data_IF_955243195673
#
_entry.id   IF_955243195673
#
_cell.length_a   1.000
_cell.length_b   1.000
_cell.length_c   1.000
_cell.angle_alpha   90.00
_cell.angle_beta   90.00
_cell.angle_gamma   90.00
#
_symmetry.space_group_name_H-M   'P 1'
#
loop_
_entity.id
_entity.type
_entity.pdbx_description
1 polymer ?
#
# COMPACT_ATOMS: atom_id res chain seq x y z
N UNK A 1 13.34 53.45 18.35
CA UNK A 1 14.78 53.69 17.99
C UNK A 1 15.01 54.79 17.64
N UNK A 2 14.52 55.24 16.46
CA UNK A 2 15.09 56.81 15.77
C UNK A 2 15.10 58.13 16.88
N UNK A 3 13.56 58.42 17.87
CA UNK A 3 13.42 58.83 18.54
C UNK A 3 14.55 58.99 19.53
N UNK A 4 14.95 57.64 20.20
CA UNK A 4 16.22 57.58 21.35
C UNK A 4 17.35 57.76 20.26
N UNK A 5 17.58 58.18 19.32
CA UNK A 5 18.81 57.95 18.29
C UNK A 5 19.31 59.60 18.47
N UNK A 6 17.82 60.31 18.41
CA UNK A 6 17.90 62.12 18.40
C UNK A 6 17.58 62.55 19.93
N UNK A 7 17.45 61.80 20.99
CA UNK A 7 17.31 62.64 22.39
C UNK A 7 18.73 63.05 23.06
N UNK A 8 18.44 64.53 22.87
CA UNK A 8 19.69 65.33 23.57
C UNK A 8 20.04 65.55 24.65
N UNK A 9 18.89 65.20 25.67
CA UNK A 9 18.85 64.95 27.07
C UNK A 9 19.84 64.00 28.13
N UNK A 10 20.23 63.94 29.00
CA UNK A 10 20.39 63.18 29.98
C UNK A 10 19.83 61.76 29.76
N UNK A 11 20.61 60.49 29.46
CA UNK A 11 20.54 59.89 28.66
C UNK A 11 20.38 58.90 30.46
N UNK A 12 21.03 59.35 30.98
CA UNK A 12 20.66 58.14 32.59
C UNK A 12 19.53 58.78 33.21
N UNK A 13 18.66 60.14 33.06
CA UNK A 13 17.10 60.21 33.36
C UNK A 13 16.30 59.24 32.39
N UNK A 14 16.62 58.20 31.50
CA UNK A 14 15.75 57.43 30.68
C UNK A 14 15.57 56.64 31.86
N UNK A 15 14.25 55.79 31.50
CA UNK A 15 13.48 54.56 31.54
C UNK A 15 14.30 53.13 31.62
N UNK A 16 14.61 51.96 32.35
CA UNK A 16 15.79 51.26 31.88
C UNK A 16 14.82 50.69 30.95
N UNK A 17 13.75 50.63 29.88
CA UNK A 17 13.29 49.87 28.57
C UNK A 17 14.18 50.97 27.47
N UNK A 18 14.67 52.04 27.68
CA UNK A 18 15.01 53.01 26.78
C UNK A 18 16.08 53.29 26.91
N UNK A 19 17.01 52.45 28.09
CA UNK A 19 18.91 52.88 28.42
C UNK A 19 18.83 51.10 27.88
N UNK A 20 17.84 50.53 27.99
CA UNK A 20 18.00 48.90 27.22
C UNK A 20 18.55 49.14 25.60
N UNK A 21 17.57 50.09 25.07
CA UNK A 21 17.22 50.16 23.72
C UNK A 21 18.42 51.31 23.26
N UNK A 22 19.56 52.03 23.91
CA UNK A 22 20.59 52.54 23.77
C UNK A 22 21.81 52.03 23.88
N UNK A 23 21.80 50.76 25.04
CA UNK A 23 22.67 49.49 24.91
C UNK A 23 22.55 48.71 23.32
N UNK A 24 21.16 48.43 23.79
CA UNK A 24 21.05 47.59 21.80
C UNK A 24 21.63 48.45 20.44
N UNK A 25 21.32 49.42 20.35
CA UNK A 25 21.67 50.93 18.95
C UNK A 25 23.19 50.92 19.12
N UNK A 26 24.08 50.25 19.85
CA UNK A 26 25.39 50.26 19.84
C UNK A 26 25.96 49.15 19.07
N UNK A 27 25.45 48.20 19.00
CA UNK A 27 24.83 47.01 17.85
C UNK A 27 24.96 47.39 16.66
N UNK A 28 25.43 47.05 15.57
CA UNK A 28 25.22 47.38 14.41
C UNK A 28 24.73 46.34 13.36
N UNK A 29 23.25 46.74 12.93
CA UNK A 29 22.46 45.75 12.20
C UNK A 29 21.56 44.83 13.42
N UNK A 30 21.13 44.96 14.36
CA UNK A 30 20.99 44.09 15.24
C UNK A 30 20.06 43.37 15.21
N UNK A 31 18.95 43.93 14.31
CA UNK A 31 17.72 43.10 13.34
C UNK A 31 18.24 41.80 12.54
N UNK A 32 18.86 42.64 11.95
CA UNK A 32 19.79 41.24 11.16
C UNK A 32 20.72 40.18 11.86
N UNK A 33 21.46 40.45 12.67
CA UNK A 33 22.09 39.79 13.71
C UNK A 33 20.53 38.78 14.36
N UNK A 34 19.72 39.23 15.04
CA UNK A 34 18.92 38.26 15.93
C UNK A 34 18.22 37.48 14.31
N UNK A 35 17.91 37.86 13.39
CA UNK A 35 17.14 36.87 12.37
C UNK A 35 18.17 35.53 12.27
N UNK A 36 19.92 36.29 12.34
CA UNK A 36 20.82 35.23 11.82
C UNK A 36 20.95 34.33 13.20
N UNK A 37 20.58 34.76 14.58
CA UNK A 37 20.59 34.17 15.60
C UNK A 37 19.32 32.99 15.89
N UNK A 38 18.15 33.83 15.18
CA UNK A 38 16.79 33.04 15.28
C UNK A 38 16.94 31.63 14.27
N UNK A 39 17.94 31.77 13.05
CA UNK A 39 17.74 30.75 12.13
C UNK A 39 18.80 29.77 12.55
N UNK A 40 20.20 30.11 13.44
CA UNK A 40 21.23 28.99 13.80
C UNK A 40 20.50 28.55 14.52
N UNK A 41 19.70 28.70 15.74
CA UNK A 41 19.28 27.81 16.70
C UNK A 41 17.93 27.08 15.74
N UNK A 42 17.42 27.20 15.42
CA UNK A 42 16.72 26.18 14.84
C UNK A 42 17.33 25.55 13.34
N UNK A 43 18.04 26.15 12.94
CA UNK A 43 18.99 24.61 11.98
C UNK A 43 19.35 23.92 11.40
N UNK A 44 19.55 23.08 12.85
CA UNK A 44 19.67 21.60 12.85
C UNK A 44 17.93 21.03 12.78
N UNK A 45 17.15 21.24 13.21
CA UNK A 45 15.84 21.30 13.48
C UNK A 45 15.36 21.29 12.26
N UNK A 46 15.53 22.03 11.75
CA UNK A 46 14.93 22.22 10.07
C UNK A 46 15.43 21.17 9.30
N UNK A 47 16.77 20.91 9.07
CA UNK A 47 17.61 20.33 8.80
C UNK A 47 16.87 19.04 8.67
N UNK A 48 16.69 18.53 10.06
CA UNK A 48 16.07 17.12 10.16
C UNK A 48 15.04 16.69 10.19
N UNK A 49 14.29 17.81 10.07
CA UNK A 49 12.76 17.77 9.62
C UNK A 49 12.46 17.68 8.20
N UNK A 50 12.95 18.20 7.39
CA UNK A 50 12.90 18.12 5.97
C UNK A 50 13.27 16.91 5.37
N UNK A 51 14.88 16.54 6.36
CA UNK A 51 15.42 15.34 6.05
C UNK A 51 14.49 14.01 6.32
N UNK A 52 13.99 13.89 6.93
CA UNK A 52 13.53 12.63 7.90
C UNK A 52 12.26 12.66 6.77
N UNK A 53 11.28 13.61 5.93
CA UNK A 53 10.27 13.99 5.24
C UNK A 53 10.31 13.53 3.92
N UNK A 54 12.11 14.05 3.49
CA UNK A 54 12.48 13.69 2.50
C UNK A 54 12.55 11.75 2.32
N UNK A 55 13.37 11.26 3.56
CA UNK A 55 13.25 9.96 3.27
C UNK A 55 12.39 9.17 3.82
N UNK A 56 11.07 9.60 3.98
CA UNK A 56 10.01 9.12 3.80
C UNK A 56 9.30 9.01 2.68
N UNK A 57 9.42 9.86 1.51
CA UNK A 57 8.95 9.78 0.46
C UNK A 57 10.22 8.05 -0.53
N UNK A 58 11.10 8.70 -0.24
CA UNK A 58 12.09 7.72 -0.08
C UNK A 58 11.82 6.46 -0.35
N UNK A 59 11.53 6.24 1.02
CA UNK A 59 11.13 4.78 1.28
C UNK A 59 9.97 4.51 0.33
N UNK A 60 8.91 5.25 0.79
CA UNK A 60 7.63 4.99 -0.01
C UNK A 60 8.23 4.53 -0.89
N UNK A 61 8.75 5.42 -2.53
CA UNK A 61 8.91 4.84 -3.95
C UNK A 61 10.04 3.40 -3.61
N UNK A 62 10.33 3.25 -2.67
CA UNK A 62 11.35 1.96 -2.96
C UNK A 62 10.22 0.93 -2.11
N UNK A 63 9.67 0.91 -1.45
CA UNK A 63 8.48 -0.05 -0.99
C UNK A 63 7.68 -0.10 -2.11
N UNK A 64 7.17 0.29 -2.58
CA UNK A 64 5.96 0.25 -4.04
C UNK A 64 6.59 -0.35 -5.45
N UNK A 65 7.80 0.36 -5.63
CA UNK A 65 8.70 -0.32 -6.63
C UNK A 65 8.81 -2.03 -6.19
N UNK A 66 9.85 -2.00 -4.94
CA UNK A 66 10.42 -3.24 -4.67
C UNK A 66 8.79 -4.47 -4.23
N UNK A 67 7.92 -4.10 -3.78
CA UNK A 67 6.88 -5.06 -3.18
C UNK A 67 6.50 -6.04 -4.60
N UNK A 68 6.84 -7.35 -4.81
CA UNK A 68 6.69 -8.32 -5.76
C UNK A 68 4.99 -8.46 -5.40
N UNK A 69 5.05 -8.60 -4.28
CA UNK A 69 2.96 -8.54 -3.63
C UNK A 69 2.56 -7.65 -4.40
N UNK A 70 2.60 -6.40 -4.38
CA UNK A 70 2.23 -5.38 -5.36
C UNK A 70 2.14 -5.56 -6.49
N UNK A 71 3.25 -5.96 -7.28
CA UNK A 71 3.36 -6.69 -9.07
C UNK A 71 2.24 -7.35 -9.13
N UNK A 72 1.93 -8.73 -8.28
CA UNK A 72 1.42 -10.04 -8.22
C UNK A 72 -0.35 -9.71 -8.69
N UNK A 73 -0.51 -8.82 -7.35
CA UNK A 73 -1.74 -8.34 -7.36
C UNK A 73 -2.56 -6.87 -8.13
N UNK A 74 -1.39 -6.43 -8.81
CA UNK A 74 -1.89 -5.62 -10.24
C UNK A 74 -1.76 -6.39 -11.39
N UNK A 75 -0.70 -7.11 -11.31
CA UNK A 75 -1.27 -8.48 -12.65
C UNK A 75 -2.22 -9.37 -12.41
N UNK A 76 -2.55 -9.62 -11.60
CA UNK A 76 -4.32 -10.18 -11.31
C UNK A 76 -5.19 -9.20 -11.80
N UNK A 77 -5.63 -7.72 -11.13
CA UNK A 77 -6.57 -6.91 -11.90
C UNK A 77 -6.38 -6.61 -13.35
N UNK A 78 -5.14 -7.11 -13.81
CA UNK A 78 -5.25 -6.91 -15.27
C UNK A 78 -5.83 -8.00 -16.08
N UNK A 79 -5.50 -9.19 -15.62
CA UNK A 79 -5.89 -10.58 -16.00
C UNK A 79 -7.07 -10.46 -15.88
N UNK A 80 -7.95 -10.17 -14.77
CA UNK A 80 -9.38 -10.08 -14.23
C UNK A 80 -10.14 -9.03 -15.33
N UNK A 81 -9.78 -8.04 -15.34
CA UNK A 81 -9.80 -7.33 -16.58
C UNK A 81 -10.14 -7.22 -18.05
N UNK A 82 -8.97 -8.43 -18.16
CA UNK A 82 -8.92 -8.73 -19.62
C UNK A 82 -9.68 -9.51 -20.21
N UNK A 83 -9.84 -10.74 -18.86
CA UNK A 83 -11.18 -11.83 -19.00
C UNK A 83 -12.66 -11.46 -19.11
N UNK A 84 -12.49 -10.29 -18.19
CA UNK A 84 -14.38 -9.56 -18.05
C UNK A 84 -14.65 -8.62 -19.39
N UNK A 85 -13.33 -7.83 -20.17
CA UNK A 85 -13.53 -7.73 -21.37
C UNK A 85 -13.30 -8.49 -22.50
N UNK A 86 -13.32 -9.65 -22.57
CA UNK A 86 -12.70 -10.31 -23.94
C UNK A 86 -13.98 -9.99 -24.67
N UNK A 87 -13.45 -10.38 -26.35
CA UNK A 87 -14.11 -9.91 -26.97
C UNK A 87 -14.52 -8.21 -27.79
N UNK A 88 -14.14 -7.31 -26.85
CA UNK A 88 -13.83 -6.15 -26.34
C UNK A 88 -12.97 -5.54 -26.86
N UNK A 89 -12.67 -4.45 -27.64
CA UNK A 89 -11.31 -3.41 -27.62
C UNK A 89 -10.14 -3.69 -26.74
N UNK A 90 -10.90 -3.84 -25.39
CA UNK A 90 -10.31 -3.68 -23.99
C UNK A 90 -9.83 -4.90 -23.58
N UNK A 91 -10.53 -6.05 -23.85
CA UNK A 91 -10.02 -7.24 -23.15
C UNK A 91 -8.72 -8.01 -23.89
N UNK A 92 -7.89 -7.08 -24.46
CA UNK A 92 -6.47 -7.52 -24.69
C UNK A 92 -5.48 -6.26 -24.07
N UNK A 93 -5.98 -5.57 -22.78
CA UNK A 93 -4.91 -4.20 -22.37
C UNK A 93 -3.74 -5.12 -22.16
N UNK A 94 -2.60 -4.24 -22.24
CA UNK A 94 -1.42 -4.36 -21.36
C UNK A 94 -0.84 -4.02 -20.52
N UNK A 95 -1.85 -2.99 -19.94
CA UNK A 95 -2.05 -2.04 -18.85
C UNK A 95 -3.27 -1.67 -18.21
N UNK A 96 -3.24 -1.26 -17.36
CA UNK A 96 -4.39 -0.15 -16.96
C UNK A 96 -4.03 0.96 -16.47
N UNK A 97 -4.33 2.27 -16.41
CA UNK A 97 -4.22 3.47 -16.00
C UNK A 97 -4.71 3.32 -14.25
N UNK A 98 -3.50 4.27 -13.21
CA UNK A 98 -3.63 3.99 -11.99
C UNK A 98 -4.86 3.85 -11.62
N UNK A 99 -5.63 5.32 -11.11
CA UNK A 99 -7.02 5.09 -10.93
C UNK A 99 -7.92 4.38 -11.58
N UNK A 100 -7.86 3.91 -12.46
CA UNK A 100 -8.75 2.69 -12.39
C UNK A 100 -9.19 1.48 -11.94
N UNK A 101 -7.93 1.59 -10.88
CA UNK A 101 -8.01 -0.17 -9.83
C UNK A 101 -9.33 0.71 -8.95
N UNK A 102 -9.22 1.49 -8.45
CA UNK A 102 -10.01 2.32 -7.65
C UNK A 102 -11.84 1.72 -8.13
N UNK A 103 -11.83 1.88 -9.38
CA UNK A 103 -13.35 1.06 -9.84
C UNK A 103 -13.79 -0.04 -9.78
N UNK A 104 -12.81 -1.15 -9.04
CA UNK A 104 -12.91 -2.25 -8.81
C UNK A 104 -14.08 -2.68 -7.68
N UNK A 105 -14.27 -1.44 -6.88
CA UNK A 105 -16.06 -1.63 -5.63
C UNK A 105 -16.81 -1.17 -6.18
N UNK A 106 -17.14 -0.66 -7.99
CA UNK A 106 -18.19 -0.25 -8.39
C UNK A 106 -18.94 -1.40 -9.43
N UNK A 107 -17.78 -2.38 -9.35
CA UNK A 107 -18.41 -3.61 -10.61
C UNK A 107 -18.72 -4.66 -9.47
N UNK A 108 -19.94 -4.91 -9.35
CA UNK A 108 -20.60 -5.88 -8.55
C UNK A 108 -20.96 -6.96 -9.70
N UNK A 109 -21.52 -8.13 -9.07
CA UNK A 109 -22.00 -9.22 -9.07
C UNK A 109 -23.82 -8.90 -8.95
N UNK A 110 -24.26 -9.91 -9.51
CA UNK A 110 -26.00 -10.00 -9.26
C UNK A 110 -26.15 -10.40 -8.15
N UNK A 111 -25.29 -10.53 -7.18
CA UNK A 111 -25.39 -10.63 -5.84
C UNK A 111 -24.89 -8.94 -4.95
N UNK A 112 -25.83 -8.34 -5.28
CA UNK A 112 -25.83 -6.95 -4.68
C UNK A 112 -24.80 -6.35 -3.39
N UNK A 113 -24.37 -7.46 -2.49
CA UNK A 113 -23.17 -7.60 -1.50
C UNK A 113 -21.62 -7.49 -2.32
N UNK A 114 -21.43 -8.42 -3.32
CA UNK A 114 -20.27 -9.09 -3.75
C UNK A 114 -19.67 -7.48 -4.76
N UNK A 115 -18.15 -6.84 -4.26
CA UNK A 115 -17.85 -6.55 -5.54
C UNK A 115 -16.81 -6.69 -6.59
N UNK A 116 -15.91 -6.68 -7.39
CA UNK A 116 -14.97 -7.04 -7.96
C UNK A 116 -13.66 -6.95 -7.27
N UNK A 117 -13.89 -6.35 -6.16
CA UNK A 117 -12.17 -6.32 -5.18
C UNK A 117 -12.75 -7.33 -4.59
N UNK A 118 -14.11 -7.69 -4.15
CA UNK A 118 -14.09 -8.96 -3.20
C UNK A 118 -13.50 -10.09 -3.62
N UNK A 119 -14.17 -10.27 -4.78
CA UNK A 119 -13.80 -11.43 -5.96
C UNK A 119 -11.89 -11.17 -6.11
N UNK A 120 -11.50 -10.26 -6.50
CA UNK A 120 -9.84 -10.26 -6.39
C UNK A 120 -9.71 -10.79 -5.24
N UNK A 121 -9.97 -10.41 -4.19
CA UNK A 121 -9.25 -10.61 -2.70
C UNK A 121 -9.20 -12.24 -2.80
N UNK A 122 -10.40 -12.66 -2.86
CA UNK A 122 -11.22 -14.43 -3.02
C UNK A 122 -9.84 -15.12 -3.72
N UNK A 123 -10.02 -14.77 -4.83
CA UNK A 123 -9.15 -15.52 -6.06
C UNK A 123 -7.49 -15.82 -5.79
N UNK A 124 -6.91 -14.18 -5.23
CA UNK A 124 -5.60 -14.57 -4.12
C UNK A 124 -5.99 -15.38 -3.57
N UNK A 125 -6.76 -15.73 -2.37
CA UNK A 125 -7.08 -16.75 -1.55
C UNK A 125 -6.81 -18.09 -2.13
N UNK A 126 -7.61 -18.26 -3.41
CA UNK A 126 -7.96 -19.69 -3.37
C UNK A 126 -6.68 -20.34 -4.42
N UNK A 127 -5.98 -19.40 -4.84
CA UNK A 127 -4.62 -19.61 -5.49
C UNK A 127 -3.38 -20.76 -4.69
N UNK A 128 -3.90 -20.11 -3.14
CA UNK A 128 -3.30 -20.75 -1.92
C UNK A 128 -3.11 -22.53 -1.28
N UNK A 129 -4.41 -22.96 -1.97
CA UNK A 129 -4.92 -24.00 -1.21
C UNK A 129 -5.16 -25.08 -2.13
N UNK A 130 -5.24 -25.23 -3.29
CA UNK A 130 -5.66 -26.36 -4.40
C UNK A 130 -4.84 -26.51 -5.39
N UNK A 131 -3.58 -25.73 -5.92
CA UNK A 131 -2.84 -26.34 -6.68
C UNK A 131 -1.75 -26.94 -6.60
N UNK A 132 -1.34 -27.95 -7.18
CA UNK A 132 -0.39 -28.51 -7.40
C UNK A 132 1.27 -27.90 -8.15
N UNK A 133 2.08 -27.54 -7.70
CA UNK A 133 3.12 -26.28 -8.21
C UNK A 133 3.24 -26.45 -10.01
N UNK A 134 2.63 -27.18 -10.02
CA UNK A 134 3.10 -28.00 -12.02
C UNK A 134 2.05 -26.83 -12.63
N UNK A 135 0.42 -27.11 -12.40
CA UNK A 135 -0.18 -26.86 -13.00
C UNK A 135 -0.06 -25.02 -13.10
N UNK A 136 0.18 -24.26 -12.01
CA UNK A 136 0.92 -23.29 -11.91
C UNK A 136 1.90 -22.47 -12.91
N UNK A 137 2.89 -23.45 -13.22
CA UNK A 137 3.91 -23.02 -14.25
C UNK A 137 3.15 -23.43 -15.23
N UNK A 138 2.35 -23.86 -15.48
CA UNK A 138 1.72 -24.13 -17.42
C UNK A 138 1.09 -23.14 -17.40
N UNK A 139 0.38 -22.63 -16.48
CA UNK A 139 -0.60 -21.44 -17.23
C UNK A 139 0.19 -20.36 -17.25
N UNK A 140 1.13 -19.65 -15.74
CA UNK A 140 1.60 -18.73 -15.78
C UNK A 140 3.19 -17.91 -15.86
N UNK A 141 3.77 -19.22 -17.17
CA UNK A 141 4.78 -19.49 -16.83
C UNK A 141 5.55 -19.12 -16.45
N UNK A 142 5.53 -18.64 -15.01
CA UNK A 142 6.92 -18.44 -13.71
C UNK A 142 6.31 -19.45 -12.73
N UNK A 143 8.00 -19.68 -12.22
CA UNK A 143 8.08 -21.04 -11.17
C UNK A 143 7.77 -19.75 -9.80
N UNK A 144 6.59 -19.75 -9.29
CA UNK A 144 6.62 -19.36 -7.98
C UNK A 144 7.35 -20.06 -7.43
N UNK A 145 8.29 -19.55 -6.35
CA UNK A 145 9.10 -20.23 -5.11
C UNK A 145 8.17 -20.72 -4.66
N UNK A 146 8.67 -21.87 -3.88
CA UNK A 146 7.76 -22.89 -2.94
C UNK A 146 8.01 -22.05 -1.33
N UNK A 147 6.83 -21.51 -0.46
CA UNK A 147 6.24 -21.77 0.58
C UNK A 147 5.42 -20.81 0.99
N UNK A 148 4.54 -21.25 1.65
CA UNK A 148 3.61 -20.64 2.78
C UNK A 148 2.74 -19.39 1.91
N UNK A 149 2.05 -19.55 1.72
CA UNK A 149 0.89 -18.56 0.81
C UNK A 149 -0.29 -18.21 1.61
N UNK A 150 -0.21 -17.33 2.83
CA UNK A 150 -0.83 -16.25 3.28
C UNK A 150 -0.46 -14.92 2.72
N UNK A 151 0.66 -14.75 2.28
CA UNK A 151 1.74 -13.61 2.21
C UNK A 151 1.07 -12.55 1.34
N UNK A 152 0.16 -13.26 0.11
CA UNK A 152 -0.36 -11.76 -0.58
C UNK A 152 -1.30 -10.93 -0.55
N UNK A 153 -2.14 -11.68 0.51
CA UNK A 153 -3.31 -10.95 1.19
C UNK A 153 -2.16 -9.27 2.39
N UNK A 154 -1.41 -9.59 2.81
CA UNK A 154 -1.26 -8.64 3.35
C UNK A 154 -0.01 -7.41 2.51
N UNK A 155 0.44 -7.88 1.25
CA UNK A 155 0.92 -6.86 0.68
C UNK A 155 1.26 -5.36 1.44
N UNK A 156 -0.21 -4.94 1.80
CA UNK A 156 -0.12 -3.64 2.55
C UNK A 156 0.33 -3.61 4.10
N UNK A 157 1.26 -4.37 4.62
CA UNK A 157 2.37 -5.09 5.33
C UNK A 157 3.97 -4.03 4.58
N UNK A 158 4.25 -4.76 3.39
CA UNK A 158 5.29 -4.10 2.83
C UNK A 158 5.24 -2.96 2.24
N UNK A 159 4.30 -2.07 2.77
CA UNK A 159 4.19 -0.69 2.47
C UNK A 159 4.52 0.61 3.34
N UNK A 160 4.77 0.32 4.69
CA UNK A 160 4.69 1.01 5.79
C UNK A 160 4.99 2.54 5.54
N UNK A 161 5.41 3.25 4.42
CA UNK A 161 5.51 4.29 4.57
C UNK A 161 4.87 5.48 3.86
N UNK A 162 4.02 4.40 2.87
CA UNK A 162 2.47 4.78 1.87
C UNK A 162 2.07 6.01 2.73
N UNK A 163 1.56 5.53 4.08
CA UNK A 163 0.58 6.77 4.86
C UNK A 163 1.35 7.74 5.09
N UNK A 164 2.29 7.73 5.32
CA UNK A 164 2.94 8.92 5.97
C UNK A 164 3.16 9.62 4.53
N UNK A 165 4.10 9.33 3.76
CA UNK A 165 4.55 9.59 2.40
C UNK A 165 3.24 10.55 1.66
N UNK A 166 1.91 9.90 2.07
CA UNK A 166 1.01 10.06 0.96
C UNK A 166 0.22 11.80 1.59
N UNK A 167 0.73 11.79 2.73
CA UNK A 167 0.54 13.21 3.73
C UNK A 167 1.19 14.32 3.17
N UNK A 168 2.87 14.34 2.58
CA UNK A 168 3.91 15.24 2.91
C UNK A 168 3.54 15.57 0.97
N UNK A 169 4.15 17.02 0.88
CA UNK A 169 4.07 17.84 -0.68
C UNK A 169 5.44 18.09 -0.42
N UNK A 170 5.76 17.84 -1.91
CA UNK A 170 7.17 17.84 -2.43
C UNK A 170 7.34 19.33 -2.58
N UNK A 171 6.16 20.24 -3.13
CA UNK A 171 6.58 21.06 -3.40
C UNK A 171 6.74 21.83 -2.10
N UNK A 172 5.91 21.82 -0.97
CA UNK A 172 6.51 22.20 0.19
C UNK A 172 7.81 21.67 0.79
N UNK A 173 7.97 20.87 0.70
CA UNK A 173 9.62 19.94 1.34
C UNK A 173 10.36 21.17 0.30
N UNK A 174 10.39 21.38 -1.10
CA UNK A 174 10.78 22.62 -1.83
C UNK A 174 11.49 23.82 -0.95
N UNK A 175 10.09 24.20 -0.57
CA UNK A 175 9.82 25.69 -0.07
C UNK A 175 10.92 25.63 1.30
N UNK A 176 10.84 24.93 1.91
CA UNK A 176 11.27 24.41 3.23
C UNK A 176 12.93 24.48 3.22
N UNK A 177 13.41 23.43 2.17
CA UNK A 177 14.19 23.54 1.45
C UNK A 177 15.49 24.50 1.38
N UNK A 178 14.49 24.92 0.57
CA UNK A 178 14.83 26.28 0.03
C UNK A 178 14.89 27.64 1.33
N UNK A 179 14.27 27.68 2.24
CA UNK A 179 14.25 28.44 3.32
C UNK A 179 15.46 28.30 4.00
N UNK A 180 16.32 27.31 3.90
CA UNK A 180 17.20 26.44 4.75
C UNK A 180 18.47 27.38 4.37
N UNK A 181 18.58 26.80 2.45
CA UNK A 181 19.69 27.40 2.07
C UNK A 181 19.75 28.72 1.61
N UNK A 182 18.71 29.62 1.43
CA UNK A 182 18.86 31.42 1.53
C UNK A 182 19.22 31.67 3.10
N UNK A 183 18.67 30.81 3.86
CA UNK A 183 18.80 30.65 5.67
C UNK A 183 20.40 30.92 6.10
N UNK A 184 21.05 29.96 5.01
CA UNK A 184 22.42 29.75 4.99
C UNK A 184 23.25 31.34 4.51
N UNK A 185 22.98 31.88 3.30
CA UNK A 185 23.07 32.61 2.26
C UNK A 185 23.00 34.03 3.59
N UNK A 186 22.18 34.38 3.82
CA UNK A 186 22.05 35.28 4.71
C UNK A 186 22.94 35.30 5.96
N UNK A 187 23.12 34.15 6.40
CA UNK A 187 24.33 33.98 7.47
C UNK A 187 25.76 34.57 7.25
N UNK A 188 26.03 33.74 5.60
CA UNK A 188 27.27 34.35 4.75
C UNK A 188 27.29 36.16 4.24
N UNK A 189 25.78 36.63 4.53
CA UNK A 189 26.00 37.70 3.91
C UNK A 189 26.26 38.74 5.01
N UNK A 190 25.58 38.29 6.22
CA UNK A 190 26.02 39.13 7.63
C UNK A 190 27.51 39.00 8.11
N UNK A 191 27.70 38.05 7.69
CA UNK A 191 29.34 37.84 8.50
C UNK A 191 30.15 38.52 7.69
N UNK A 192 30.15 38.36 6.50
CA UNK A 192 30.92 39.35 5.16
C UNK A 192 30.72 41.03 5.47
N UNK A 193 29.01 41.42 5.72
CA UNK A 193 29.02 43.03 6.25
C UNK A 193 29.45 42.99 8.02
N UNK A 194 29.67 42.47 8.59
CA UNK A 194 30.20 42.61 9.95
C UNK A 194 31.76 42.66 10.14
N UNK A 195 32.68 42.09 9.07
CA UNK A 195 33.72 42.76 8.99
C UNK A 195 33.93 44.75 9.32
N UNK A 196 32.97 45.35 9.31
CA UNK A 196 33.57 46.84 9.36
C UNK A 196 32.80 47.05 10.55
N UNK A 197 32.64 46.27 11.71
CA UNK A 197 31.58 46.52 12.55
C UNK A 197 33.09 47.22 13.99
N UNK A 198 33.89 45.94 13.52
CA UNK A 198 34.84 46.60 14.73
C UNK A 198 34.52 45.60 15.84
N UNK A 199 35.42 45.83 16.66
CA UNK A 199 35.47 44.21 18.52
C UNK A 199 33.98 44.16 18.46
N UNK A 200 33.03 44.93 18.32
CA UNK A 200 31.40 44.79 18.44
C UNK A 200 31.24 43.47 18.12
N UNK A 201 31.65 43.04 17.13
CA UNK A 201 31.29 41.96 16.70
C UNK A 201 32.57 40.40 16.39
N UNK A 202 33.51 40.84 17.21
CA UNK A 202 34.30 39.66 16.98
C UNK A 202 33.73 38.22 17.55
N UNK A 203 33.37 38.09 18.60
CA UNK A 203 32.70 36.83 19.07
C UNK A 203 31.73 36.59 17.83
N UNK A 204 30.38 37.65 17.22
CA UNK A 204 29.55 37.27 16.57
C UNK A 204 30.34 36.64 14.97
N UNK A 205 30.93 37.53 14.43
CA UNK A 205 32.11 36.31 13.40
C UNK A 205 32.72 35.49 13.46
N UNK A 206 33.33 34.79 15.12
CA UNK A 206 33.70 34.37 15.12
C UNK A 206 32.70 32.71 14.76
N UNK A 207 31.93 32.81 16.14
CA UNK A 207 30.33 32.11 16.24
C UNK A 207 30.11 32.05 14.97
N UNK A 208 29.87 32.77 13.98
CA UNK A 208 29.36 32.11 12.33
C UNK A 208 30.27 31.38 11.61
N UNK A 209 31.47 31.63 11.48
CA UNK A 209 32.27 31.06 10.98
C UNK A 209 32.16 29.63 11.34
N UNK A 210 32.63 29.57 12.79
CA UNK A 210 32.26 28.05 13.25
C UNK A 210 31.23 26.99 12.81
N UNK A 211 29.93 27.89 12.38
CA UNK A 211 28.61 27.61 11.91
C UNK A 211 29.07 27.30 10.68
N UNK A 212 28.71 28.14 10.01
CA UNK A 212 29.39 27.61 8.52
C UNK A 212 29.99 26.78 8.33
N UNK A 213 31.04 26.76 8.51
CA UNK A 213 32.41 25.28 8.39
C UNK A 213 31.60 24.18 8.71
N UNK A 214 30.72 23.99 9.88
CA UNK A 214 29.89 23.08 9.92
C UNK A 214 28.83 22.43 9.33
N UNK A 215 27.94 24.00 8.93
CA UNK A 215 26.66 23.52 8.50
C UNK A 215 26.45 23.68 6.92
N UNK A 216 27.74 24.23 6.35
CA UNK A 216 27.84 24.49 4.51
C UNK A 216 27.62 22.77 3.90
N UNK A 217 28.30 21.91 4.75
CA UNK A 217 28.29 19.98 4.78
C UNK A 217 26.51 19.75 4.29
N UNK A 218 25.94 19.93 5.31
CA UNK A 218 24.76 19.73 5.81
C UNK A 218 23.34 20.59 4.62
N UNK A 219 23.41 21.67 4.67
CA UNK A 219 22.87 22.22 3.41
C UNK A 219 23.42 21.51 1.90
N UNK A 220 24.11 21.38 1.42
CA UNK A 220 25.02 20.36 0.37
C UNK A 220 24.55 19.17 0.14
N UNK A 221 24.59 18.16 1.47
CA UNK A 221 23.96 16.83 1.20
C UNK A 221 22.20 17.06 1.28
N UNK A 222 21.40 18.10 2.14
CA UNK A 222 20.00 17.92 2.05
C UNK A 222 19.66 18.66 0.70
N UNK A 223 20.15 19.20 -0.12
CA UNK A 223 19.95 19.79 -1.15
C UNK A 223 20.01 18.40 -2.82
N UNK A 224 21.09 17.88 -2.30
CA UNK A 224 21.64 16.44 -2.81
C UNK A 224 20.63 15.16 -2.41
N UNK A 225 19.90 15.05 -1.57
CA UNK A 225 19.02 14.46 -1.16
C UNK A 225 17.63 14.77 -1.41
N UNK A 226 17.21 16.14 -1.98
CA UNK A 226 15.61 16.44 -2.20
C UNK A 226 16.06 16.51 -3.52
N UNK A 227 16.74 16.48 -4.43
CA UNK A 227 16.94 16.34 -6.07
C UNK A 227 16.95 14.92 -6.60
N UNK A 228 17.30 13.84 -5.62
CA UNK A 228 17.36 12.44 -5.87
C UNK A 228 15.85 12.00 -5.76
N UNK A 229 15.28 12.40 -4.39
CA UNK A 229 14.11 12.08 -3.75
C UNK A 229 13.27 12.36 -4.93
N UNK A 230 13.29 13.71 -5.38
CA UNK A 230 12.44 14.72 -6.55
C UNK A 230 12.60 13.37 -7.86
N UNK A 231 13.87 12.67 -8.43
CA UNK A 231 13.79 12.12 -9.23
C UNK A 231 13.78 10.15 -9.17
N UNK A 232 13.34 10.22 -7.96
CA UNK A 232 12.81 8.71 -7.16
C UNK A 232 11.19 9.07 -7.74
N UNK A 233 10.71 10.04 -6.94
CA UNK A 233 9.31 10.25 -7.11
C UNK A 233 8.82 10.25 -8.71
N UNK A 234 9.55 11.17 -9.78
CA UNK A 234 9.08 10.74 -11.24
C UNK A 234 9.10 9.79 -11.58
N UNK A 235 9.76 9.49 -11.05
CA UNK A 235 10.29 7.49 -12.07
C UNK A 235 9.29 6.38 -11.48
N UNK A 236 9.25 7.13 -10.25
CA UNK A 236 7.56 5.89 -9.42
C UNK A 236 6.11 6.23 -10.62
N UNK A 237 6.06 7.84 -10.80
CA UNK A 237 4.65 7.85 -11.47
C UNK A 237 5.22 7.37 -12.70
N UNK A 238 6.32 7.17 -14.13
CA UNK A 238 6.41 6.92 -14.75
C UNK A 238 6.56 5.45 -14.82
N UNK A 239 7.19 4.40 -13.66
CA UNK A 239 6.51 3.05 -13.14
C UNK A 239 5.36 2.89 -13.69
N UNK A 240 4.41 3.93 -12.89
CA UNK A 240 3.00 3.48 -12.87
C UNK A 240 2.21 3.52 -13.98
N UNK A 241 3.07 3.76 -15.05
CA UNK A 241 2.71 4.49 -16.64
C UNK A 241 2.03 6.02 -16.58
N UNK A 242 2.35 6.66 -15.85
CA UNK A 242 1.55 7.97 -15.67
C UNK A 242 2.64 9.21 -15.68
N UNK A 243 2.30 10.47 -16.06
CA UNK A 243 3.09 11.63 -16.58
C UNK A 243 3.24 12.39 -15.07
N UNK A 244 4.88 12.47 -14.75
CA UNK A 244 4.88 13.10 -13.65
C UNK A 244 4.24 14.79 -13.42
N UNK A 245 4.35 15.50 -14.52
CA UNK A 245 3.28 16.53 -14.63
C UNK A 245 2.11 16.73 -14.49
N UNK A 246 1.45 15.52 -14.60
CA UNK A 246 -0.41 15.53 -14.52
C UNK A 246 -0.56 14.56 -12.82
N UNK A 247 0.59 13.68 -12.88
CA UNK A 247 0.22 12.67 -12.09
C UNK A 247 0.94 12.59 -10.75
N UNK A 248 1.52 13.58 -10.19
CA UNK A 248 2.71 13.82 -9.01
C UNK A 248 2.56 12.55 -8.56
N UNK A 249 3.62 12.33 -7.36
CA UNK A 249 4.06 11.43 -6.33
C UNK A 249 2.70 11.73 -5.43
N UNK A 250 1.95 12.39 -5.15
CA UNK A 250 1.31 13.31 -4.17
C UNK A 250 0.02 11.68 -4.92
N UNK A 251 -0.88 12.34 -5.51
CA UNK A 251 -1.27 11.73 -6.59
C UNK A 251 -0.93 9.51 -6.57
N UNK A 252 -0.03 9.09 -6.87
CA UNK A 252 0.06 8.23 -6.96
C UNK A 252 0.19 6.99 -5.92
N UNK A 253 0.29 7.79 -4.66
CA UNK A 253 0.42 7.82 -2.99
C UNK A 253 -0.98 7.75 -2.91
N UNK A 254 -1.43 8.65 -2.71
CA UNK A 254 -3.27 8.73 -2.41
C UNK A 254 -3.70 7.45 -3.54
N UNK A 255 -3.62 7.42 -4.23
CA UNK A 255 -4.48 6.75 -4.89
C UNK A 255 -4.27 5.17 -4.70
N UNK A 256 -2.94 4.48 -4.60
CA UNK A 256 -2.34 3.80 -4.06
C UNK A 256 -2.68 3.21 -2.18
N UNK A 257 -2.37 4.21 -1.65
CA UNK A 257 -3.63 4.20 -0.36
C UNK A 257 -4.81 3.90 0.02
N UNK A 258 -5.59 4.74 -1.10
CA UNK A 258 -6.68 4.63 -1.55
C UNK A 258 -7.34 3.18 -2.04
N UNK A 259 -6.57 2.42 -2.61
CA UNK A 259 -6.43 0.81 -3.48
C UNK A 259 -6.02 0.21 -1.98
N UNK A 260 -5.56 0.22 -1.46
CA UNK A 260 -4.70 -0.73 0.01
C UNK A 260 -6.23 -0.52 0.80
N UNK A 261 -6.53 0.95 1.59
CA UNK A 261 -7.52 0.49 1.91
C UNK A 261 -8.79 -0.37 1.92
N UNK A 262 -9.17 0.16 0.50
CA UNK A 262 -10.38 -0.62 -0.21
C UNK A 262 -10.11 -2.04 0.01
N UNK A 263 -9.08 -2.58 -0.49
CA UNK A 263 -8.65 -4.06 -0.74
C UNK A 263 -8.51 -4.38 0.74
N UNK A 264 -8.32 -3.92 1.63
CA UNK A 264 -8.18 -4.52 2.98
C UNK A 264 -9.72 -4.88 3.56
N UNK A 265 -10.33 -3.54 3.47
CA UNK A 265 -11.98 -3.97 3.75
C UNK A 265 -12.48 -4.93 3.22
N UNK A 266 -12.68 -4.84 2.17
CA UNK A 266 -13.20 -6.28 0.95
C UNK A 266 -12.46 -7.67 2.09
N UNK A 267 -11.05 -7.04 1.99
CA UNK A 267 -10.62 -8.66 2.76
C UNK A 267 -11.17 -9.01 3.64
N UNK A 268 -11.78 -7.96 4.56
CA UNK A 268 -12.17 -8.42 6.21
C UNK A 268 -13.80 -8.55 5.76
N UNK A 269 -14.47 -8.38 5.19
CA UNK A 269 -15.84 -8.33 4.39
C UNK A 269 -15.93 -9.70 4.22
N UNK A 270 -15.13 -10.65 3.33
CA UNK A 270 -14.91 -11.71 2.75
C UNK A 270 -14.55 -12.95 3.74
N UNK A 271 -13.86 -12.19 5.24
CA UNK A 271 -13.74 -13.12 5.91
C UNK A 271 -14.78 -12.96 6.65
N UNK A 272 -15.43 -12.66 7.25
CA UNK A 272 -16.99 -12.40 8.09
C UNK A 272 -17.92 -13.17 7.07
N UNK A 273 -18.19 -12.87 6.01
CA UNK A 273 -18.79 -13.25 5.34
C UNK A 273 -18.50 -15.49 5.15
N UNK A 274 -17.88 -15.30 4.97
CA UNK A 274 -16.95 -17.12 5.00
C UNK A 274 -17.27 -17.50 6.80
N UNK A 275 -16.88 -17.25 7.56
CA UNK A 275 -17.32 -17.72 8.85
C UNK A 275 -18.60 -17.19 9.14
N UNK A 276 -19.55 -16.63 8.76
CA UNK A 276 -21.00 -16.58 8.80
C UNK A 276 -21.99 -17.48 7.85
N UNK A 277 -20.77 -18.18 6.59
CA UNK A 277 -21.74 -19.63 6.25
C UNK A 277 -21.37 -20.47 6.63
N UNK A 278 -19.96 -20.86 7.25
CA UNK A 278 -19.58 -21.64 8.10
C UNK A 278 -20.28 -22.12 9.12
N UNK A 279 -20.94 -21.04 9.82
CA UNK A 279 -21.58 -21.12 11.14
C UNK A 279 -22.97 -21.57 10.00
N UNK A 280 -23.77 -21.43 9.31
CA UNK A 280 -25.04 -21.77 8.67
C UNK A 280 -24.83 -23.03 8.33
N UNK A 281 -23.55 -23.59 7.53
CA UNK A 281 -24.00 -24.88 7.16
C UNK A 281 -23.43 -25.93 8.36
N UNK A 282 -22.68 -25.69 9.53
CA UNK A 282 -22.73 -26.78 10.75
C UNK A 282 -23.93 -26.48 11.49
N UNK A 283 -24.81 -25.49 11.90
CA UNK A 283 -26.41 -25.25 11.91
C UNK A 283 -27.24 -26.33 10.94
N UNK A 284 -27.10 -26.23 9.99
CA UNK A 284 -28.01 -27.02 9.01
C UNK A 284 -27.49 -28.67 9.00
N UNK A 285 -26.28 -28.78 8.77
CA UNK A 285 -25.66 -30.29 8.98
C UNK A 285 -25.99 -30.84 10.44
N UNK A 286 -26.15 -29.99 11.63
CA UNK A 286 -26.56 -30.25 12.91
C UNK A 286 -28.11 -30.92 13.05
N UNK A 287 -28.91 -29.92 12.26
CA UNK A 287 -30.17 -30.20 11.57
C UNK A 287 -30.72 -31.42 11.11
N UNK A 288 -29.65 -31.75 10.21
CA UNK A 288 -29.99 -33.09 9.51
C UNK A 288 -29.45 -34.40 9.71
N UNK A 289 -28.40 -34.30 10.57
CA UNK A 289 -27.93 -34.96 11.44
C UNK A 289 -29.51 -35.48 12.64
N UNK A 290 -29.82 -34.60 12.84
CA UNK A 290 -30.97 -34.61 14.11
C UNK A 290 -32.30 -35.46 13.83
N UNK A 291 -32.32 -35.12 12.48
CA UNK A 291 -33.86 -35.82 11.56
C UNK A 291 -33.35 -37.09 10.91
N UNK A 292 -32.04 -37.51 10.48
CA UNK A 292 -32.27 -38.55 10.18
C UNK A 292 -31.87 -39.78 11.50
N UNK A 293 -31.68 -39.68 12.43
CA UNK A 293 -32.43 -40.48 13.52
C UNK A 293 -33.48 -41.01 13.79
N UNK A 294 -34.30 -41.86 12.68
CA UNK A 294 -35.17 -42.39 12.40
C UNK A 294 -34.85 -43.87 13.21
N UNK A 295 -35.31 -44.62 13.73
CA UNK A 295 -35.27 -45.80 14.51
C UNK A 295 -35.80 -46.81 12.89
N UNK A 296 -34.72 -47.53 12.37
CA UNK A 296 -35.57 -48.35 11.83
C UNK A 296 -35.54 -49.66 12.24
N UNK A 297 -36.85 -49.88 12.58
CA UNK A 297 -37.23 -51.59 12.75
C UNK A 297 -36.91 -52.32 11.59
N UNK A 298 -35.39 -53.42 11.83
CA UNK A 298 -35.84 -54.30 11.14
C UNK A 298 -35.94 -55.82 12.38
N UNK A 299 -36.72 -56.33 11.65
CA UNK A 299 -36.76 -57.90 11.93
C UNK A 299 -35.54 -58.61 12.41
N UNK A 300 -34.83 -59.28 13.48
CA UNK A 300 -34.08 -60.36 13.52
C UNK A 300 -32.60 -58.89 14.11
N UNK A 301 -32.90 -58.68 15.27
CA UNK A 301 -31.78 -59.12 16.25
C UNK A 301 -30.68 -58.88 16.56
N UNK A 302 -29.83 -57.55 15.62
CA UNK A 302 -28.57 -57.29 15.58
C UNK A 302 -28.23 -55.66 15.94
N UNK A 303 -28.00 -55.05 16.63
CA UNK A 303 -27.77 -53.82 16.41
C UNK A 303 -26.80 -53.18 15.55
N UNK A 304 -26.69 -52.66 14.73
CA UNK A 304 -25.78 -51.91 13.86
C UNK A 304 -25.73 -50.59 13.32
N UNK A 305 -25.31 -49.57 14.39
CA UNK A 305 -25.12 -48.07 14.54
C UNK A 305 -24.21 -48.08 12.67
N UNK A 306 -25.02 -47.68 11.57
CA UNK A 306 -24.55 -47.64 10.53
C UNK A 306 -23.72 -46.11 10.36
N UNK A 307 -22.60 -45.88 11.00
CA UNK A 307 -22.23 -44.66 10.92
C UNK A 307 -21.21 -44.15 9.47
N UNK A 308 -21.86 -43.42 8.20
CA UNK A 308 -21.67 -42.52 7.36
C UNK A 308 -20.46 -41.86 7.93
N UNK A 309 -19.14 -41.76 7.81
CA UNK A 309 -18.10 -40.69 7.86
C UNK A 309 -18.89 -39.11 7.20
N UNK A 310 -18.77 -37.72 7.94
CA UNK A 310 -19.72 -36.47 7.95
C UNK A 310 -18.44 -36.00 6.98
N UNK A 311 -19.99 -35.43 5.78
CA UNK A 311 -19.17 -35.09 4.38
C UNK A 311 -18.90 -33.59 4.39
N UNK A 312 -18.46 -33.16 5.67
CA UNK A 312 -18.19 -31.70 5.42
C UNK A 312 -16.89 -30.82 4.68
N UNK A 313 -15.50 -31.65 4.72
CA UNK A 313 -14.82 -31.27 4.14
C UNK A 313 -14.97 -31.44 2.50
N UNK A 314 -16.01 -32.50 1.98
CA UNK A 314 -16.32 -32.16 0.39
C UNK A 314 -17.35 -31.35 -0.21
N UNK A 315 -18.46 -30.80 1.33
CA UNK A 315 -19.31 -29.62 0.89
C UNK A 315 -18.53 -28.84 0.99
N UNK A 316 -17.31 -28.31 1.78
CA UNK A 316 -16.23 -27.17 1.57
C UNK A 316 -15.79 -26.74 0.17
N UNK A 317 -15.45 -27.78 -0.26
CA UNK A 317 -14.72 -28.05 -1.72
C UNK A 317 -16.17 -27.44 -2.48
N UNK A 318 -17.09 -28.23 -2.83
CA UNK A 318 -18.29 -27.98 -3.05
C UNK A 318 -18.71 -26.45 -3.43
N UNK A 319 -18.95 -25.85 -2.53
CA UNK A 319 -19.53 -24.73 -1.90
C UNK A 319 -18.24 -23.14 -2.70
N UNK A 320 -17.00 -23.72 -2.69
CA UNK A 320 -16.32 -22.42 -3.23
C UNK A 320 -15.74 -22.52 -4.87
N UNK A 321 -16.01 -23.86 -5.37
CA UNK A 321 -15.86 -24.36 -6.81
C UNK A 321 -17.14 -23.88 -7.47
N UNK A 322 -18.29 -24.02 -6.65
CA UNK A 322 -19.94 -23.73 -6.92
C UNK A 322 -19.60 -21.21 -7.05
N UNK A 323 -19.33 -20.88 -5.72
CA UNK A 323 -19.10 -19.80 -5.49
C UNK A 323 -18.60 -19.23 -7.24
N UNK A 324 -17.18 -19.77 -7.60
CA UNK A 324 -16.92 -19.27 -8.09
C UNK A 324 -17.05 -19.45 -9.88
N UNK A 325 -17.90 -20.43 -10.13
CA UNK A 325 -18.62 -20.86 -10.95
C UNK A 325 -19.99 -19.51 -11.26
N UNK A 326 -20.54 -19.43 -9.86
CA UNK A 326 -21.73 -18.68 -10.25
C UNK A 326 -21.44 -17.04 -10.27
N UNK A 327 -20.56 -16.44 -9.43
CA UNK A 327 -19.55 -15.25 -9.52
C UNK A 327 -19.29 -15.05 -11.50
N UNK A 328 -18.35 -15.92 -11.86
CA UNK A 328 -17.94 -16.01 -13.59
C UNK A 328 -19.15 -15.74 -14.21
N UNK A 329 -20.23 -16.68 -14.08
CA UNK A 329 -21.67 -16.95 -14.55
C UNK A 329 -22.41 -15.73 -14.60
N UNK A 330 -22.11 -15.09 -13.23
CA UNK A 330 -23.40 -13.77 -12.92
C UNK A 330 -22.55 -12.44 -13.81
N UNK A 331 -20.92 -12.39 -14.12
CA UNK A 331 -20.52 -11.16 -14.38
C UNK A 331 -20.60 -11.29 -16.27
N UNK A 332 -20.76 -12.90 -16.65
CA UNK A 332 -20.54 -12.75 -18.11
C UNK A 332 -22.49 -12.78 -18.85
N UNK A 333 -23.09 -12.47 -18.09
CA UNK A 333 -24.73 -12.64 -17.96
C UNK A 333 -24.79 -11.51 -18.99
N UNK A 334 -23.70 -10.12 -18.36
CA UNK A 334 -23.79 -8.91 -19.22
C UNK A 334 -22.98 -9.03 -20.27
N UNK A 335 -22.34 -9.78 -21.07
CA UNK A 335 -21.17 -9.84 -22.26
C UNK A 335 -21.04 -11.22 -22.42
N UNK A 336 -21.95 -11.33 -23.36
CA UNK A 336 -22.18 -12.68 -24.82
C UNK A 336 -21.78 -14.13 -23.80
N UNK A 337 -22.47 -14.74 -24.46
CA UNK A 337 -22.85 -16.33 -24.03
C UNK A 337 -21.58 -17.33 -24.58
N UNK A 338 -20.81 -16.72 -25.77
CA UNK A 338 -19.75 -17.20 -26.48
C UNK A 338 -18.16 -17.87 -25.43
N UNK A 339 -17.77 -16.91 -24.40
CA UNK A 339 -16.71 -16.80 -23.79
C UNK A 339 -16.86 -18.11 -22.88
N UNK A 340 -17.99 -18.29 -22.18
CA UNK A 340 -18.36 -19.55 -20.88
C UNK A 340 -17.73 -21.12 -21.70
N UNK A 341 -17.81 -21.21 -23.17
CA UNK A 341 -17.52 -22.43 -22.99
C UNK A 341 -15.89 -22.66 -22.80
N UNK A 342 -15.23 -21.63 -22.85
CA UNK A 342 -13.35 -21.82 -22.67
C UNK A 342 -12.91 -21.85 -21.40
N UNK A 343 -13.45 -20.74 -20.57
CA UNK A 343 -13.30 -20.61 -19.59
C UNK A 343 -13.58 -21.71 -18.14
N UNK A 344 -15.12 -21.75 -18.78
CA UNK A 344 -15.22 -22.94 -17.78
C UNK A 344 -14.72 -24.29 -18.19
N UNK A 345 -14.68 -24.32 -19.70
CA UNK A 345 -14.05 -25.85 -19.84
C UNK A 345 -12.44 -25.91 -19.15
N UNK A 346 -11.76 -24.50 -19.73
CA UNK A 346 -10.15 -24.47 -18.68
C UNK A 346 -10.07 -24.74 -17.17
N UNK A 347 -11.09 -24.11 -16.65
CA UNK A 347 -11.09 -24.45 -15.53
C UNK A 347 -12.05 -25.67 -14.93
N UNK A 348 -12.49 -26.43 -15.59
CA UNK A 348 -13.39 -28.30 -15.09
C UNK A 348 -12.00 -28.55 -16.02
N UNK A 349 -10.97 -28.69 -16.97
CA UNK A 349 -10.15 -29.73 -17.53
C UNK A 349 -9.08 -29.61 -16.49
N UNK A 350 -8.74 -28.64 -15.72
CA UNK A 350 -7.85 -28.35 -14.56
C UNK A 350 -8.62 -29.41 -13.66
N UNK A 351 -9.41 -29.68 -13.32
CA UNK A 351 -10.26 -29.37 -12.19
C UNK A 351 -10.82 -31.31 -12.15
N UNK A 352 -10.52 -31.90 -13.35
CA UNK A 352 -10.74 -33.00 -13.48
C UNK A 352 -9.45 -34.33 -13.58
N UNK A 353 -8.44 -33.52 -14.15
CA UNK A 353 -7.40 -33.94 -14.11
C UNK A 353 -6.37 -34.49 -12.83
N UNK A 354 -6.70 -34.78 -11.60
CA UNK A 354 -6.36 -35.15 -10.35
C UNK A 354 -6.50 -36.64 -10.31
N UNK A 355 -5.38 -37.67 -10.01
CA UNK A 355 -5.24 -39.30 -10.33
C UNK A 355 -5.89 -39.26 -9.01
N UNK A 356 -6.80 -38.92 -8.07
CA UNK A 356 -6.99 -39.54 -6.71
C UNK A 356 -8.21 -40.17 -6.42
N UNK A 357 -8.79 -40.70 -7.91
CA UNK A 357 -9.60 -42.06 -7.18
C UNK A 357 -9.65 -43.26 -8.40
N UNK A 358 -8.24 -43.49 -7.87
CA UNK A 358 -7.95 -44.84 -8.12
C UNK A 358 -7.79 -45.88 -6.79
N UNK A 359 -8.21 -45.46 -5.92
CA UNK A 359 -8.37 -46.24 -4.63
C UNK A 359 -8.91 -46.84 -3.89
N UNK A 360 -10.02 -47.01 -4.72
CA UNK A 360 -11.76 -47.50 -4.08
C UNK A 360 -11.41 -48.79 -5.12
N UNK A 361 -10.91 -49.75 -5.96
CA UNK A 361 -10.77 -50.83 -6.61
C UNK A 361 -9.81 -51.85 -5.98
N UNK A 362 -9.91 -52.04 -4.92
CA UNK A 362 -9.56 -53.00 -3.82
C UNK A 362 -10.53 -53.70 -2.84
N UNK A 363 -11.57 -54.33 -3.11
CA UNK A 363 -11.87 -55.25 -2.42
C UNK A 363 -12.37 -56.27 -3.54
N UNK A 364 -11.26 -57.65 -3.27
CA UNK A 364 -11.42 -58.66 -3.80
C UNK A 364 -12.56 -59.51 -3.82
N UNK A 365 -13.55 -60.26 -4.78
CA UNK A 365 -14.06 -60.97 -4.81
C UNK A 365 -13.86 -61.84 -5.63
N UNK A 366 -14.03 -63.42 -6.11
CA UNK A 366 -13.04 -63.81 -7.55
C UNK A 366 -14.30 -64.01 -8.60
N UNK A 367 -13.63 -63.90 -9.83
CA UNK A 367 -14.29 -64.68 -10.77
C UNK A 367 -14.26 -66.39 -10.74
N UNK A 368 -15.14 -66.54 -10.61
CA UNK A 368 -15.40 -68.42 -10.64
C UNK A 368 -17.07 -68.40 -10.58
N UNK A 369 -17.83 -68.60 -11.12
CA UNK A 369 -19.48 -69.07 -10.73
C UNK A 369 -20.27 -68.92 -12.02
N UNK A 370 -19.91 -69.76 -13.40
CA UNK A 370 -20.64 -71.06 -13.23
C UNK A 370 -22.20 -70.38 -13.34
N UNK A 371 -22.59 -69.82 -14.82
CA UNK A 371 -23.68 -70.47 -15.58
C UNK A 371 -23.97 -69.74 -16.59
#
# INVERSE_FOLDING_TARGET
>A
MELLKNFTGDKETLGKCEQFFLELMKVPRIESKFRIFAFKIQFQTQIRDVRKNLLTVASACEELRGSEKLKVIMKNILLIGNTLNEGTPRGQAVGFRLDSILKLVETRATSSRTTLMHFLCKNVRIYLHDLSNDVWSCIWGQKIVQGKSPELLDFHEDLVSLEAASKLQLKALAEEQQAVVKGLEKVEQELTASESDGPVSDVFRKTLKEFLDDSGADVRALSALYADVGRSADALSLYFGEDPAKYPFEQVASTLLTFVGLFRKAHEENLKQIEAQRKKALKEAEKEASQDRTPVKLKDGNFFLSRRPLPAMQIFRRLDCRQMHDFLGDISCLQDKSCFRFVAKSCIEVLVHEPCLERAKYAVCSPDQLK
#
